data_IF_816319328014
#
_entry.id   IF_816319328014
#
_cell.length_a   1.000
_cell.length_b   1.000
_cell.length_c   1.000
_cell.angle_alpha   90.00
_cell.angle_beta   90.00
_cell.angle_gamma   90.00
#
_symmetry.space_group_name_H-M   'P 1'
#
loop_
_entity.id
_entity.type
_entity.pdbx_description
1 polymer ?
#
# COMPACT_ATOMS: atom_id res chain seq x y z
N UNK A 1 0.57 14.55 -19.69
CA UNK A 1 0.43 12.92 -20.30
C UNK A 1 0.79 12.19 -21.09
N UNK A 2 1.86 11.59 -20.29
CA UNK A 2 2.70 10.59 -20.67
C UNK A 2 2.35 9.47 -20.53
N UNK A 3 1.65 9.20 -19.24
CA UNK A 3 0.85 7.68 -18.63
C UNK A 3 0.02 7.37 -20.04
N UNK A 4 -0.50 8.01 -20.41
CA UNK A 4 -1.44 7.69 -21.18
C UNK A 4 -1.03 6.98 -22.45
N UNK A 5 0.14 7.51 -23.28
CA UNK A 5 0.61 6.68 -24.19
C UNK A 5 1.70 5.30 -23.42
N UNK A 6 2.23 5.14 -22.54
CA UNK A 6 2.39 4.26 -21.92
C UNK A 6 1.30 3.00 -21.71
N UNK A 7 0.38 3.17 -21.49
CA UNK A 7 -1.19 2.37 -21.02
C UNK A 7 -1.46 1.91 -22.60
N UNK A 8 -1.52 3.17 -23.79
CA UNK A 8 -2.15 2.76 -24.92
C UNK A 8 -0.60 1.42 -26.12
N UNK A 9 0.53 1.53 -25.34
CA UNK A 9 1.52 1.13 -25.44
C UNK A 9 1.36 -0.75 -25.54
N UNK A 10 1.58 -0.52 -23.96
CA UNK A 10 1.05 -1.97 -23.65
C UNK A 10 -0.40 -2.82 -24.60
N UNK A 11 -1.15 -2.38 -24.03
CA UNK A 11 -2.19 -2.85 -25.13
C UNK A 11 -1.96 -3.31 -26.24
N UNK A 12 -1.59 -2.25 -27.25
CA UNK A 12 -0.95 -2.32 -28.28
C UNK A 12 0.28 -3.69 -28.88
N UNK A 13 1.05 -3.46 -27.44
CA UNK A 13 1.93 -4.52 -28.12
C UNK A 13 1.47 -5.72 -27.48
N UNK A 14 0.59 -6.00 -26.73
CA UNK A 14 0.22 -7.17 -26.26
C UNK A 14 -0.78 -7.91 -27.21
N UNK A 15 -1.78 -6.60 -27.91
CA UNK A 15 -2.81 -7.31 -28.77
C UNK A 15 -2.19 -8.06 -30.03
N UNK A 16 -0.74 -7.00 -30.76
CA UNK A 16 0.47 -7.83 -31.93
C UNK A 16 0.75 -8.40 -31.16
N UNK A 17 1.45 -8.97 -30.49
CA UNK A 17 2.01 -10.70 -29.75
C UNK A 17 0.90 -11.83 -29.99
N UNK A 18 -0.34 -11.27 -29.24
CA UNK A 18 -1.33 -12.33 -29.39
C UNK A 18 -1.63 -12.69 -31.13
N UNK A 19 -1.90 -11.63 -31.17
CA UNK A 19 -2.21 -11.83 -33.21
C UNK A 19 -1.11 -12.50 -34.06
N UNK A 20 0.21 -12.29 -33.81
CA UNK A 20 1.23 -12.88 -34.24
C UNK A 20 1.13 -14.07 -34.16
N UNK A 21 0.88 -14.66 -32.63
CA UNK A 21 0.86 -15.90 -31.96
C UNK A 21 -0.15 -16.85 -32.78
N UNK A 22 -1.39 -15.83 -32.82
CA UNK A 22 -2.50 -16.48 -33.67
C UNK A 22 -2.19 -17.06 -34.36
N UNK A 23 -2.08 -16.34 -35.40
CA UNK A 23 -1.54 -16.20 -37.10
C UNK A 23 -0.34 -16.99 -37.10
N UNK A 24 0.46 -17.12 -36.96
CA UNK A 24 2.02 -17.90 -37.29
C UNK A 24 2.33 -18.52 -36.33
N UNK A 25 1.94 -18.63 -35.08
CA UNK A 25 2.07 -20.09 -34.71
C UNK A 25 0.47 -20.93 -34.23
N UNK A 26 -0.19 -20.55 -34.70
CA UNK A 26 -1.63 -21.20 -34.84
C UNK A 26 -2.21 -21.50 -33.09
N UNK A 27 -2.05 -20.55 -32.68
CA UNK A 27 -2.36 -20.40 -31.16
C UNK A 27 -3.57 -20.15 -31.09
N UNK A 28 -4.74 -20.73 -31.23
CA UNK A 28 -6.32 -20.14 -31.19
C UNK A 28 -6.62 -19.61 -29.93
N UNK A 29 -5.37 -20.32 -28.53
CA UNK A 29 -6.02 -20.12 -26.95
C UNK A 29 -6.07 -19.12 -26.58
N UNK A 30 -4.57 -18.55 -26.75
CA UNK A 30 -3.97 -17.37 -26.35
C UNK A 30 -4.95 -16.53 -26.16
N UNK A 31 -6.21 -15.87 -26.75
CA UNK A 31 -6.57 -14.64 -26.60
C UNK A 31 -7.43 -14.77 -24.96
N UNK A 32 -8.12 -16.64 -25.21
CA UNK A 32 -8.75 -17.22 -23.54
C UNK A 32 -7.55 -17.20 -22.82
N UNK A 33 -6.16 -17.63 -22.94
CA UNK A 33 -5.45 -17.35 -22.04
C UNK A 33 -5.53 -16.00 -21.37
N UNK A 34 -4.76 -15.43 -22.00
CA UNK A 34 -4.85 -13.58 -21.77
C UNK A 34 -6.36 -13.41 -20.80
N UNK A 35 -7.39 -13.41 -21.26
CA UNK A 35 -8.44 -13.08 -20.66
C UNK A 35 -8.79 -13.74 -19.31
N UNK A 36 -8.08 -15.29 -19.01
CA UNK A 36 -8.14 -15.85 -17.99
C UNK A 36 -7.08 -15.42 -17.25
N UNK A 37 -5.77 -15.10 -17.05
CA UNK A 37 -5.22 -14.64 -16.89
C UNK A 37 -5.58 -12.95 -16.06
N UNK A 38 -5.85 -12.31 -16.61
CA UNK A 38 -6.30 -10.86 -16.53
C UNK A 38 -7.59 -11.13 -15.63
N UNK A 39 -8.30 -12.33 -15.26
CA UNK A 39 -9.18 -12.62 -14.80
C UNK A 39 -8.74 -13.14 -13.03
N UNK A 40 -7.31 -14.01 -13.49
CA UNK A 40 -6.75 -14.57 -12.31
C UNK A 40 -6.21 -13.77 -11.51
N UNK A 41 -5.20 -12.42 -12.25
CA UNK A 41 -4.90 -11.46 -11.68
C UNK A 41 -5.21 -10.75 -10.83
N UNK A 42 -6.79 -10.32 -11.27
CA UNK A 42 -7.70 -9.54 -10.49
C UNK A 42 -8.39 -10.15 -9.89
N UNK A 43 -8.40 -12.03 -9.46
CA UNK A 43 -9.05 -12.10 -8.35
C UNK A 43 -7.81 -12.19 -7.28
N UNK A 44 -6.83 -12.78 -7.46
CA UNK A 44 -5.87 -12.30 -6.17
C UNK A 44 -5.55 -11.19 -6.18
N UNK A 45 -5.16 -10.31 -6.91
CA UNK A 45 -5.62 -8.75 -6.14
C UNK A 45 -6.06 -8.12 -5.40
N UNK A 46 -7.52 -8.45 -5.49
CA UNK A 46 -8.98 -8.52 -4.86
C UNK A 46 -8.46 -9.69 -3.44
N UNK A 47 -7.94 -10.76 -3.44
CA UNK A 47 -8.07 -11.48 -2.27
C UNK A 47 -7.28 -11.04 -1.11
N UNK A 48 -5.92 -10.03 -1.93
CA UNK A 48 -4.85 -9.50 -1.16
C UNK A 48 -5.57 -8.18 -0.42
N UNK A 49 -6.28 -7.58 -1.47
CA UNK A 49 -6.80 -6.03 -0.82
C UNK A 49 -7.92 -6.17 -0.15
N UNK A 50 -8.89 -7.15 0.09
CA UNK A 50 -9.64 -7.63 0.99
C UNK A 50 -9.01 -8.28 2.63
N UNK A 51 -7.65 -9.11 2.28
CA UNK A 51 -7.15 -9.28 3.23
C UNK A 51 -6.23 -8.51 4.04
N UNK A 52 -5.20 -7.09 3.49
CA UNK A 52 -5.06 -6.21 3.78
C UNK A 52 -6.32 -4.90 4.40
N UNK A 53 -7.24 -4.99 3.76
CA UNK A 53 -8.49 -3.79 4.18
C UNK A 53 -8.98 -4.26 5.99
N UNK A 54 -8.88 -5.88 5.80
CA UNK A 54 -9.11 -6.06 7.11
C UNK A 54 -8.49 -5.99 8.45
N UNK A 55 -6.90 -6.37 8.43
CA UNK A 55 -5.86 -5.80 8.94
C UNK A 55 -5.84 -4.52 9.23
N UNK A 56 -6.31 -3.73 8.14
CA UNK A 56 -5.94 -2.01 8.60
C UNK A 56 -6.80 -1.76 9.44
N UNK A 57 -8.45 -2.09 8.65
CA UNK A 57 -9.30 -1.68 9.69
C UNK A 57 -9.51 -1.89 11.20
N UNK A 58 -9.23 -3.66 11.63
CA UNK A 58 -8.38 -3.71 13.02
C UNK A 58 -7.42 -2.41 13.17
N UNK A 59 -6.34 -2.72 12.79
CA UNK A 59 -5.35 -1.77 14.22
C UNK A 59 -5.47 0.01 13.74
N UNK A 60 -6.49 -0.07 12.56
CA UNK A 60 -6.79 1.60 12.55
C UNK A 60 -8.06 1.90 13.69
N UNK A 61 -8.72 0.86 14.05
CA UNK A 61 -9.12 0.96 14.81
C UNK A 61 -8.93 1.16 16.28
N UNK A 62 -8.23 0.07 16.54
CA UNK A 62 -7.27 -0.12 17.58
C UNK A 62 -6.60 1.33 18.30
N UNK A 63 -6.11 1.87 17.17
CA UNK A 63 -5.17 3.38 16.99
C UNK A 63 -6.25 4.32 17.33
N UNK A 64 -7.49 4.33 17.15
CA UNK A 64 -8.68 5.53 16.99
C UNK A 64 -9.10 5.60 18.37
N UNK A 65 -9.00 3.99 19.16
CA UNK A 65 -9.34 4.01 20.76
C UNK A 65 -7.64 4.41 21.27
N UNK A 66 -6.72 3.95 21.09
CA UNK A 66 -5.77 4.83 21.40
C UNK A 66 -5.11 6.21 21.66
N UNK A 67 -6.14 6.52 20.93
CA UNK A 67 -5.67 8.48 20.32
C UNK A 67 -7.02 9.22 21.46
N UNK A 68 -8.17 8.73 21.51
CA UNK A 68 -9.36 9.36 22.18
C UNK A 68 -9.09 8.85 23.50
N UNK A 69 -8.89 7.53 23.94
CA UNK A 69 -7.91 7.38 25.17
C UNK A 69 -6.90 8.62 25.87
N UNK A 70 -6.33 9.52 24.90
CA UNK A 70 -5.37 9.80 25.40
C UNK A 70 -3.81 9.18 25.47
N UNK A 71 -4.13 8.02 25.44
CA UNK A 71 -2.77 7.26 25.23
C UNK A 71 -1.30 7.51 24.70
N UNK A 72 -1.80 7.82 23.51
CA UNK A 72 -1.00 8.26 22.53
C UNK A 72 -0.50 9.48 23.38
N UNK A 73 -1.07 10.81 23.75
CA UNK A 73 -0.25 11.59 24.17
C UNK A 73 0.88 11.31 25.55
N UNK A 74 -0.26 10.29 26.27
CA UNK A 74 1.03 10.15 27.42
C UNK A 74 2.35 9.51 27.07
N UNK A 75 2.21 8.31 25.90
CA UNK A 75 3.48 7.50 25.37
C UNK A 75 4.47 8.72 24.31
N UNK A 76 3.74 9.72 23.87
CA UNK A 76 4.77 10.28 23.52
C UNK A 76 5.81 11.26 24.65
N UNK A 77 4.57 11.89 25.69
CA UNK A 77 5.52 12.03 26.79
C UNK A 77 6.62 11.08 27.61
N UNK A 78 6.11 9.96 27.50
CA UNK A 78 7.30 9.05 28.12
C UNK A 78 8.37 8.61 27.36
N UNK A 79 8.66 9.16 25.70
CA UNK A 79 9.21 8.89 24.54
C UNK A 79 10.34 9.88 24.41
N UNK A 80 9.62 10.59 25.04
CA UNK A 80 9.80 12.09 24.63
C UNK A 80 11.83 12.23 25.02
N UNK A 81 12.18 11.69 25.69
CA UNK A 81 13.36 11.83 26.14
C UNK A 81 14.34 11.20 25.28
N UNK A 82 14.11 9.99 24.47
CA UNK A 82 14.62 9.37 23.50
C UNK A 82 14.64 9.93 22.40
N UNK A 83 13.44 10.72 21.48
CA UNK A 83 13.35 11.21 21.15
C UNK A 83 13.73 12.60 20.60
N UNK A 84 14.01 13.06 21.86
CA UNK A 84 14.77 14.69 21.78
C UNK A 84 16.21 14.14 22.11
N UNK A 85 16.53 12.84 21.77
CA UNK A 85 18.16 12.54 21.78
C UNK A 85 18.28 12.19 20.49
N UNK A 86 17.16 11.49 19.78
CA UNK A 86 17.34 11.08 17.78
C UNK A 86 17.10 12.12 17.47
N UNK A 87 16.40 13.38 17.71
CA UNK A 87 15.88 14.54 17.11
C UNK A 87 15.79 15.79 17.53
N UNK A 88 17.15 16.39 17.93
CA UNK A 88 17.17 17.04 18.86
C UNK A 88 17.03 18.75 18.20
N UNK A 89 17.10 18.39 16.94
CA UNK A 89 16.28 19.99 16.06
C UNK A 89 14.36 20.15 16.77
N UNK A 90 14.29 19.03 17.05
CA UNK A 90 12.49 19.23 17.51
C UNK A 90 12.05 20.09 18.90
N UNK A 91 11.47 20.62 18.82
CA UNK A 91 10.81 21.44 20.11
C UNK A 91 10.00 20.58 20.77
N UNK A 92 10.43 20.71 22.18
CA UNK A 92 9.62 19.79 23.06
C UNK A 92 8.21 19.82 23.19
N UNK A 93 7.11 19.12 22.77
CA UNK A 93 5.98 19.33 22.92
C UNK A 93 5.14 19.00 21.17
N UNK A 94 5.88 19.27 20.23
CA UNK A 94 5.78 19.54 18.74
C UNK A 94 4.95 18.80 18.63
N UNK A 95 3.68 18.51 18.15
CA UNK A 95 3.06 17.34 17.03
C UNK A 95 3.61 16.15 16.35
N UNK A 96 4.69 16.80 15.52
CA UNK A 96 5.45 16.12 14.55
C UNK A 96 6.07 14.65 15.28
N UNK A 97 6.06 14.66 16.58
CA UNK A 97 6.44 13.28 17.41
C UNK A 97 5.21 12.34 17.46
N UNK A 98 4.00 13.09 17.98
CA UNK A 98 2.84 11.68 17.60
C UNK A 98 2.64 11.16 16.19
N UNK A 99 2.95 12.04 14.94
CA UNK A 99 3.07 11.53 13.48
C UNK A 99 4.18 10.53 13.56
N UNK A 100 5.00 10.78 13.63
CA UNK A 100 6.05 9.71 13.63
C UNK A 100 6.32 8.61 14.44
N UNK A 101 5.64 8.93 16.09
CA UNK A 101 5.59 7.38 16.47
C UNK A 101 4.48 6.72 15.75
N UNK A 102 3.31 6.82 15.77
CA UNK A 102 2.02 6.72 14.28
C UNK A 102 2.76 6.01 13.11
N UNK A 103 3.86 6.64 12.45
CA UNK A 103 4.44 6.01 11.47
C UNK A 103 5.09 4.28 11.67
N UNK A 104 6.11 4.46 12.71
CA UNK A 104 6.41 3.98 13.52
C UNK A 104 5.85 2.21 13.81
N UNK A 105 4.78 2.97 14.43
CA UNK A 105 3.90 2.20 14.83
C UNK A 105 3.08 1.34 13.83
N UNK A 106 2.97 2.17 12.99
CA UNK A 106 1.93 1.65 11.55
C UNK A 106 3.10 0.86 10.84
N UNK A 107 4.32 0.75 10.32
CA UNK A 107 5.26 -0.09 10.07
C UNK A 107 5.60 -1.54 11.04
N UNK A 108 5.67 -1.02 12.10
CA UNK A 108 5.62 -2.41 13.49
C UNK A 108 4.48 -3.40 13.23
N UNK A 109 3.29 -2.34 13.01
CA UNK A 109 2.12 -3.39 12.75
C UNK A 109 1.82 -4.03 11.43
N UNK A 110 2.50 -4.11 10.57
CA UNK A 110 2.74 -4.48 9.14
C UNK A 110 1.62 -3.37 8.13
N UNK A 111 1.39 -1.99 8.65
CA UNK A 111 0.61 -1.28 7.65
C UNK A 111 1.61 -0.23 7.02
N UNK A 112 2.55 -1.08 6.34
CA UNK A 112 3.89 -0.39 5.52
C UNK A 112 2.99 0.40 4.53
N UNK A 113 1.79 0.14 4.26
CA UNK A 113 1.36 1.09 2.70
C UNK A 113 0.82 2.31 3.71
N UNK A 114 -0.61 2.12 4.82
CA UNK A 114 -0.64 2.90 5.42
C UNK A 114 -0.01 4.18 6.29
N UNK A 115 1.74 3.65 6.66
CA UNK A 115 2.87 4.39 7.21
C UNK A 115 3.51 5.17 6.68
N UNK A 116 3.32 6.06 5.30
CA UNK A 116 3.35 6.92 4.39
C UNK A 116 2.41 7.52 4.28
N UNK A 117 2.69 9.39 4.18
CA UNK A 117 1.40 10.38 3.33
C UNK A 117 2.41 9.84 2.05
#
# INVERSE_FOLDING_TARGET
MVLNYIWIAFFLIAFTIATIRLVFFGDTEIFTEIINSTFSSSKNAFEISLGLTGVLALWLGIMKIGENSGLINTLSRWLNPVFGKLFPEIPKGHPVMGSMFMNMSANMLGLDNAATP
#
